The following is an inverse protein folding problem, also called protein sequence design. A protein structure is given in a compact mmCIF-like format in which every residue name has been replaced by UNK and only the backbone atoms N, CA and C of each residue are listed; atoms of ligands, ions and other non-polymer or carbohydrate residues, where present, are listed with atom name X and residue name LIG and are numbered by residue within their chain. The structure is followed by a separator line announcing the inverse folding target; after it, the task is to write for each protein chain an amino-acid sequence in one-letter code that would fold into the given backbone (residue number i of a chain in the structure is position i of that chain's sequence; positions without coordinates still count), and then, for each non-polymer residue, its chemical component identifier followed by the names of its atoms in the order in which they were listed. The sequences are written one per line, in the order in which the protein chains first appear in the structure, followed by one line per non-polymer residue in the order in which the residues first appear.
data_IF_213846201123
#
_entry.id   IF_213846201123
#
_cell.length_a   1.000
_cell.length_b   1.000
_cell.length_c   1.000
_cell.angle_alpha   90.00
_cell.angle_beta   90.00
_cell.angle_gamma   90.00
#
_symmetry.space_group_name_H-M   'P 1'
#
loop_
_entity.id
_entity.type
_entity.pdbx_description
1 polymer ?
#
# COMPACT_ATOMS: atom_id res chain seq x y z
N UNK A 1 42.09 -2.12 -28.70
CA UNK A 1 41.06 -1.35 -29.02
C UNK A 1 39.83 -2.17 -28.50
N UNK A 2 39.20 -1.56 -28.10
CA UNK A 2 37.80 -2.48 -27.48
C UNK A 2 36.45 -2.07 -27.42
N UNK A 3 36.30 -3.02 -28.69
CA UNK A 3 34.52 -3.15 -29.49
C UNK A 3 33.47 -2.94 -28.91
N UNK A 4 33.46 -1.59 -28.38
CA UNK A 4 32.30 -1.50 -27.75
C UNK A 4 30.66 -1.93 -28.73
N UNK A 5 30.43 -2.98 -28.14
CA UNK A 5 28.95 -3.65 -28.68
C UNK A 5 27.96 -2.78 -28.88
N UNK A 6 27.76 -2.36 -30.20
CA UNK A 6 27.15 -0.91 -30.52
C UNK A 6 25.59 -0.97 -29.96
N UNK A 7 25.34 -1.99 -29.35
CA UNK A 7 24.01 -2.46 -28.71
C UNK A 7 23.54 -1.42 -27.44
N UNK A 8 24.38 -1.28 -26.77
CA UNK A 8 24.66 -0.49 -25.62
C UNK A 8 23.93 1.31 -25.49
N UNK A 9 24.47 1.51 -26.79
CA UNK A 9 24.05 3.16 -27.02
C UNK A 9 22.20 2.79 -27.25
N UNK A 10 21.78 2.18 -28.10
CA UNK A 10 20.72 2.26 -28.47
C UNK A 10 19.85 2.14 -27.12
N UNK A 11 20.68 1.68 -25.82
CA UNK A 11 19.42 1.61 -24.69
C UNK A 11 18.94 3.22 -24.09
N UNK A 12 19.45 4.11 -24.40
CA UNK A 12 19.70 5.69 -24.15
C UNK A 12 18.27 5.98 -24.76
N UNK A 13 18.21 5.31 -25.77
CA UNK A 13 17.57 6.51 -26.95
C UNK A 13 15.87 5.57 -27.09
N UNK A 14 15.87 4.37 -26.56
CA UNK A 14 14.54 3.49 -27.00
C UNK A 14 13.78 3.84 -25.62
N UNK A 15 12.74 4.13 -25.89
CA UNK A 15 11.77 3.83 -24.48
C UNK A 15 11.63 2.83 -24.18
N UNK A 16 11.10 2.68 -22.72
CA UNK A 16 11.00 1.59 -21.74
C UNK A 16 9.78 1.42 -22.36
N UNK A 17 9.15 0.46 -22.53
CA UNK A 17 7.41 0.02 -22.43
C UNK A 17 6.83 -0.02 -21.28
N UNK A 18 7.24 0.17 -19.60
CA UNK A 18 6.43 0.40 -18.53
C UNK A 18 7.81 1.43 -17.78
N UNK A 19 7.64 2.47 -17.37
CA UNK A 19 8.27 2.42 -15.92
C UNK A 19 7.06 2.68 -14.71
N UNK A 20 7.54 1.81 -14.00
CA UNK A 20 6.81 1.79 -12.45
C UNK A 20 7.31 2.20 -11.22
N UNK A 21 5.86 3.31 -10.48
CA UNK A 21 6.52 3.88 -9.99
C UNK A 21 6.35 3.54 -8.36
N UNK A 22 7.19 2.82 -8.05
CA UNK A 22 7.10 1.96 -6.41
C UNK A 22 7.37 0.88 -6.80
N UNK A 23 8.48 0.52 -5.80
CA UNK A 23 8.88 -1.20 -5.30
C UNK A 23 8.36 -1.95 -4.55
N UNK A 24 6.97 -1.71 -4.22
CA UNK A 24 6.12 -2.56 -2.84
C UNK A 24 5.72 -4.14 -3.59
N UNK A 25 4.88 -4.74 -3.14
CA UNK A 25 4.04 -5.79 -3.84
C UNK A 25 3.55 -5.51 -4.94
N UNK A 26 2.98 -4.73 -5.02
CA UNK A 26 2.42 -4.60 -6.58
C UNK A 26 2.84 -4.00 -7.70
N UNK A 27 4.21 -3.16 -7.24
CA UNK A 27 4.95 -2.63 -8.06
C UNK A 27 6.09 -3.97 -8.72
N UNK A 28 6.99 -4.56 -7.63
CA UNK A 28 7.15 -5.98 -7.83
C UNK A 28 6.80 -6.95 -8.61
N UNK A 29 5.23 -7.36 -8.59
CA UNK A 29 4.87 -8.40 -9.02
C UNK A 29 4.60 -7.63 -10.74
N UNK A 30 3.94 -6.31 -10.50
CA UNK A 30 3.79 -5.98 -12.49
C UNK A 30 5.52 -6.27 -13.04
N UNK A 31 6.47 -5.89 -12.59
CA UNK A 31 8.01 -6.18 -12.51
C UNK A 31 8.25 -7.16 -13.01
N UNK A 32 8.08 -8.03 -12.40
CA UNK A 32 8.22 -9.35 -12.65
C UNK A 32 7.65 -10.44 -13.84
N UNK A 33 6.21 -9.75 -13.95
CA UNK A 33 5.26 -10.60 -15.25
C UNK A 33 5.89 -9.42 -16.54
N UNK A 34 5.87 -8.25 -16.50
CA UNK A 34 6.52 -7.54 -17.49
C UNK A 34 7.94 -8.11 -18.15
N UNK A 35 8.67 -8.42 -17.26
CA UNK A 35 10.23 -8.66 -17.56
C UNK A 35 9.84 -10.03 -18.00
N UNK A 36 9.09 -11.16 -17.22
CA UNK A 36 9.15 -12.73 -18.26
C UNK A 36 8.29 -12.25 -19.71
N UNK A 37 7.35 -11.03 -19.79
CA UNK A 37 7.25 -11.08 -20.87
C UNK A 37 7.91 -10.18 -21.66
N UNK A 38 8.96 -10.36 -21.43
CA UNK A 38 10.62 -9.77 -22.69
C UNK A 38 10.23 -8.15 -22.70
N UNK A 39 9.22 -7.33 -21.92
CA UNK A 39 9.03 -5.89 -21.72
C UNK A 39 9.86 -5.18 -20.97
N UNK A 40 10.54 -3.96 -21.64
CA UNK A 40 11.46 -3.50 -21.26
C UNK A 40 11.36 -2.54 -20.00
N UNK A 41 11.14 -2.47 -18.97
CA UNK A 41 11.04 -2.31 -17.69
C UNK A 41 11.73 -1.75 -16.99
N UNK A 42 11.60 -0.23 -16.33
CA UNK A 42 12.10 0.04 -15.23
C UNK A 42 11.60 0.58 -14.12
N UNK A 43 11.98 0.12 -12.84
CA UNK A 43 10.94 0.61 -11.35
C UNK A 43 12.06 1.42 -10.87
N UNK A 44 11.60 2.61 -10.38
CA UNK A 44 11.83 3.86 -9.31
C UNK A 44 11.16 3.46 -7.83
N UNK A 45 11.78 3.55 -7.08
CA UNK A 45 11.37 3.07 -5.69
C UNK A 45 12.39 4.08 -4.86
N UNK A 46 11.45 4.64 -3.84
CA UNK A 46 12.41 5.48 -2.71
C UNK A 46 12.04 4.81 -1.41
N UNK A 47 12.11 3.38 -1.44
CA UNK A 47 12.32 2.56 0.00
C UNK A 47 12.08 2.80 1.21
N UNK A 48 10.85 3.45 0.71
CA UNK A 48 9.60 3.56 2.16
C UNK A 48 8.42 2.76 1.92
N UNK A 49 8.42 2.10 2.31
CA UNK A 49 7.34 1.03 2.16
C UNK A 49 6.53 1.36 3.45
N UNK A 50 4.99 1.44 3.09
CA UNK A 50 3.75 1.76 4.19
C UNK A 50 4.07 0.72 5.13
N UNK A 51 4.28 -0.78 5.18
CA UNK A 51 4.19 -1.60 6.15
C UNK A 51 5.79 -1.79 6.61
N UNK A 52 7.09 -1.01 6.82
CA UNK A 52 7.91 -1.41 7.17
C UNK A 52 7.88 -1.22 8.70
N UNK A 53 6.96 -1.11 9.55
CA UNK A 53 6.59 -1.06 10.91
C UNK A 53 6.08 -2.26 11.00
N UNK A 54 5.44 -3.43 10.42
CA UNK A 54 5.21 -4.32 10.67
C UNK A 54 5.99 -5.21 10.89
N UNK A 55 5.47 -6.33 12.20
CA UNK A 55 6.38 -7.42 12.17
C UNK A 55 6.17 -8.44 11.63
N UNK A 56 5.41 -8.55 10.90
CA UNK A 56 5.49 -9.54 9.41
C UNK A 56 4.30 -9.62 8.45
N UNK A 57 4.20 -9.80 7.11
CA UNK A 57 2.74 -9.88 6.20
C UNK A 57 1.75 -11.02 6.59
N UNK A 58 0.72 -10.58 7.33
CA UNK A 58 -0.22 -11.15 7.21
C UNK A 58 -1.10 -12.23 6.16
N UNK A 59 -1.48 -13.14 6.31
CA UNK A 59 -2.43 -13.44 5.31
C UNK A 59 -1.90 -13.65 3.85
N UNK A 60 -0.53 -13.61 3.53
CA UNK A 60 0.11 -14.38 2.59
C UNK A 60 0.61 -15.71 2.36
N UNK A 61 -0.66 -16.38 1.24
CA UNK A 61 -0.39 -17.97 1.09
C UNK A 61 0.94 -17.88 0.68
N UNK A 62 2.03 -19.00 1.30
CA UNK A 62 3.15 -19.15 1.32
C UNK A 62 4.24 -18.83 1.94
N UNK A 63 3.97 -17.37 2.31
CA UNK A 63 4.32 -16.63 2.81
C UNK A 63 3.90 -15.59 4.26
N UNK A 64 3.36 -16.50 4.73
CA UNK A 64 2.46 -15.92 5.65
C UNK A 64 3.24 -15.75 6.92
N UNK A 65 3.04 -14.59 7.81
CA UNK A 65 4.37 -13.84 8.64
C UNK A 65 6.01 -13.55 8.28
N UNK A 66 6.07 -13.93 6.81
CA UNK A 66 7.43 -13.28 6.55
C UNK A 66 7.48 -11.55 6.56
N UNK A 67 8.94 -11.42 6.94
CA UNK A 67 8.85 -9.96 7.39
C UNK A 67 8.94 -9.18 6.28
N UNK A 68 8.14 -7.70 6.21
CA UNK A 68 8.02 -6.77 4.92
C UNK A 68 9.36 -6.76 4.15
N UNK A 69 10.38 -6.67 4.95
CA UNK A 69 11.86 -6.55 3.99
C UNK A 69 12.14 -7.48 3.60
N UNK A 70 12.31 -8.79 4.42
CA UNK A 70 12.80 -9.95 3.28
C UNK A 70 11.42 -10.89 2.09
N UNK A 71 10.70 -10.15 1.91
CA UNK A 71 9.65 -10.42 1.00
C UNK A 71 10.11 -9.52 0.08
N UNK A 72 10.41 -8.33 0.03
CA UNK A 72 11.13 -7.00 -1.31
C UNK A 72 12.08 -7.72 -1.10
N UNK A 73 12.80 -7.66 -0.88
CA UNK A 73 14.66 -8.46 -0.68
C UNK A 73 14.16 -9.73 -1.77
N UNK A 74 13.61 -10.71 -1.77
CA UNK A 74 13.40 -12.01 -2.25
C UNK A 74 12.30 -11.52 -3.89
N UNK A 75 11.52 -10.18 -3.90
CA UNK A 75 11.07 -9.72 -5.19
C UNK A 75 12.62 -9.06 -5.48
N UNK A 76 13.29 -8.27 -5.28
CA UNK A 76 14.15 -7.42 -6.06
C UNK A 76 15.22 -8.32 -7.06
N UNK A 77 15.36 -9.63 -5.57
CA UNK A 77 16.15 -10.77 -6.08
C UNK A 77 16.12 -11.79 -7.45
N UNK A 78 14.68 -11.77 -7.58
CA UNK A 78 13.80 -12.22 -9.09
C UNK A 78 13.84 -11.22 -9.77
N UNK A 79 14.02 -10.11 -10.26
CA UNK A 79 14.14 -9.07 -10.98
C UNK A 79 15.11 -8.78 -11.94
N UNK A 80 16.22 -9.41 -10.70
CA UNK A 80 17.64 -9.47 -11.19
C UNK A 80 18.08 -10.94 -12.31
N UNK A 81 17.05 -11.37 -12.24
CA UNK A 81 17.12 -12.82 -13.19
C UNK A 81 16.80 -12.07 -14.81
N UNK A 82 16.28 -11.00 -14.98
CA UNK A 82 15.44 -10.35 -15.99
C UNK A 82 16.61 -9.62 -16.43
N UNK A 83 17.31 -9.60 -17.42
CA UNK A 83 18.05 -8.33 -18.21
C UNK A 83 17.29 -7.00 -18.53
N UNK A 84 16.02 -7.39 -19.08
CA UNK A 84 15.35 -6.37 -19.63
C UNK A 84 14.22 -5.26 -18.32
N UNK A 85 14.64 -5.55 -17.31
CA UNK A 85 13.87 -4.99 -16.30
C UNK A 85 15.45 -4.29 -15.28
N UNK A 86 15.25 -3.39 -15.25
CA UNK A 86 16.19 -2.22 -14.46
C UNK A 86 15.44 -1.75 -13.43
N UNK A 87 15.95 -1.84 -12.20
CA UNK A 87 15.32 -1.36 -10.92
C UNK A 87 16.60 -0.18 -10.54
N UNK A 88 16.02 0.93 -9.73
CA UNK A 88 16.49 1.99 -9.48
C UNK A 88 15.87 2.74 -8.37
N UNK A 89 16.48 3.11 -7.33
CA UNK A 89 16.53 3.43 -6.18
C UNK A 89 15.87 4.84 -6.26
N UNK A 90 15.54 5.37 -5.68
CA UNK A 90 14.88 6.81 -5.82
C UNK A 90 13.35 6.95 -5.24
N UNK A 91 13.22 8.49 -5.97
CA UNK A 91 11.51 8.89 -6.15
C UNK A 91 11.24 9.49 -7.60
N UNK A 92 10.32 9.94 -8.45
CA UNK A 92 9.57 9.94 -9.23
C UNK A 92 9.42 11.31 -9.07
N UNK A 93 9.80 12.40 -9.29
CA UNK A 93 9.67 13.63 -9.04
C UNK A 93 8.50 14.27 -10.34
N UNK A 94 8.33 13.63 -11.08
CA UNK A 94 7.96 14.34 -12.61
C UNK A 94 7.54 13.43 -13.27
N UNK A 95 6.21 13.61 -13.82
CA UNK A 95 6.02 12.74 -15.06
C UNK A 95 5.22 13.21 -16.37
N UNK A 96 5.88 14.02 -17.44
CA UNK A 96 5.39 14.68 -18.67
C UNK A 96 4.92 13.50 -19.51
N UNK A 97 3.56 14.17 -20.21
CA UNK A 97 3.17 13.37 -20.95
C UNK A 97 3.70 14.30 -22.31
N UNK A 98 4.01 13.59 -23.69
CA UNK A 98 4.26 14.20 -24.90
C UNK A 98 3.47 13.23 -25.81
N UNK A 99 3.49 13.94 -27.02
CA UNK A 99 2.64 12.71 -27.65
C UNK A 99 2.55 11.62 -28.09
N UNK A 100 3.81 11.14 -27.59
CA UNK A 100 4.08 9.18 -27.93
C UNK A 100 4.34 8.51 -27.31
N UNK A 101 5.00 9.42 -25.59
CA UNK A 101 5.73 8.66 -24.77
C UNK A 101 5.43 9.61 -23.33
N UNK A 102 6.12 9.51 -22.84
CA UNK A 102 5.70 9.84 -21.00
C UNK A 102 7.35 10.00 -21.22
N UNK A 103 7.50 11.63 -20.54
CA UNK A 103 8.78 11.36 -20.00
C UNK A 103 9.35 11.67 -18.66
N UNK A 104 9.95 10.80 -17.69
CA UNK A 104 9.77 10.17 -16.47
C UNK A 104 10.56 10.67 -15.93
N UNK A 105 10.58 11.79 -14.67
CA UNK A 105 12.04 12.40 -13.77
C UNK A 105 12.51 11.60 -12.93
N UNK A 106 13.16 10.54 -12.36
CA UNK A 106 13.50 10.37 -11.48
C UNK A 106 14.68 11.31 -10.52
N UNK A 107 15.03 10.97 -9.18
CA UNK A 107 15.75 12.17 -8.78
C UNK A 107 16.91 11.84 -8.84
N UNK A 108 17.36 10.45 -9.34
CA UNK A 108 18.69 9.76 -9.36
C UNK A 108 18.54 9.40 -10.67
N UNK A 109 19.49 9.82 -11.67
CA UNK A 109 20.16 9.41 -12.67
C UNK A 109 18.74 10.63 -13.89
N UNK A 110 19.26 10.72 -15.39
CA UNK A 110 18.92 11.20 -15.98
C UNK A 110 17.04 10.90 -16.36
N UNK A 111 16.61 11.97 -17.13
CA UNK A 111 15.19 11.49 -17.50
C UNK A 111 15.09 10.13 -18.61
N UNK A 112 14.26 9.07 -18.39
CA UNK A 112 13.80 8.19 -19.18
C UNK A 112 12.43 8.23 -19.82
N UNK A 113 12.28 7.63 -21.06
CA UNK A 113 10.88 8.02 -21.72
C UNK A 113 10.76 6.22 -21.61
N UNK A 114 8.87 6.45 -21.62
CA UNK A 114 8.19 5.06 -21.37
C UNK A 114 6.90 5.29 -22.32
N UNK A 115 6.25 3.93 -22.77
CA UNK A 115 4.71 4.14 -23.19
C UNK A 115 4.09 4.06 -22.33
N UNK A 116 4.11 3.33 -21.05
CA UNK A 116 3.57 3.38 -20.23
C UNK A 116 3.50 3.77 -18.33
N UNK A 117 2.82 3.85 -18.04
CA UNK A 117 2.92 4.48 -16.93
C UNK A 117 2.40 3.60 -15.95
N UNK A 118 3.34 2.67 -14.85
CA UNK A 118 1.96 2.13 -13.67
C UNK A 118 2.30 2.95 -11.98
N UNK A 119 1.34 3.57 -11.85
CA UNK A 119 1.49 4.32 -10.20
C UNK A 119 1.09 2.84 -9.73
N UNK A 120 2.33 2.57 -8.68
CA UNK A 120 2.40 1.07 -7.75
C UNK A 120 2.77 2.38 -6.43
N UNK A 121 3.02 3.15 -5.90
CA UNK A 121 3.59 3.79 -5.13
C UNK A 121 2.40 3.41 -3.64
N UNK A 122 1.69 3.07 -3.87
CA UNK A 122 0.72 2.80 -2.63
C UNK A 122 0.35 3.87 -1.64
N UNK A 123 -0.19 4.30 -0.50
CA UNK A 123 -0.29 5.24 0.31
C UNK A 123 0.25 5.44 1.57
N UNK A 124 0.00 6.39 2.06
CA UNK A 124 0.39 6.77 3.47
C UNK A 124 -0.74 6.82 4.35
N UNK A 125 0.09 5.83 5.48
CA UNK A 125 -1.01 5.44 6.79
C UNK A 125 -0.35 6.64 7.48
N UNK A 126 -1.24 7.46 7.99
CA UNK A 126 -0.83 8.29 9.20
C UNK A 126 -1.74 8.01 10.28
N UNK A 127 -1.15 7.27 11.29
CA UNK A 127 -2.27 6.84 12.57
C UNK A 127 -2.78 8.36 13.24
N UNK A 128 -3.48 8.69 14.41
CA UNK A 128 -4.20 9.70 14.88
C UNK A 128 -3.01 9.88 15.68
N UNK A 129 -3.54 11.38 16.04
CA UNK A 129 -2.05 11.80 17.19
C UNK A 129 -2.30 11.51 18.68
N UNK A 130 -2.27 10.71 18.68
CA UNK A 130 -2.36 9.81 20.27
C UNK A 130 -0.95 9.51 21.28
N UNK A 131 -0.80 10.50 21.99
CA UNK A 131 0.53 10.81 22.82
C UNK A 131 1.05 9.18 23.33
N UNK A 132 2.09 8.82 22.63
CA UNK A 132 2.58 7.64 22.78
C UNK A 132 2.34 6.54 21.87
N UNK A 133 1.84 7.11 20.69
CA UNK A 133 1.20 6.10 19.46
C UNK A 133 2.75 5.35 18.54
N UNK A 134 3.71 6.82 18.66
CA UNK A 134 4.96 6.11 17.89
C UNK A 134 6.03 5.08 18.35
N UNK A 135 5.77 4.81 20.04
CA UNK A 135 6.84 3.40 20.41
C UNK A 135 5.71 2.46 20.06
N UNK A 136 4.86 2.07 20.05
CA UNK A 136 3.82 1.08 19.78
C UNK A 136 3.06 1.19 18.52
N UNK A 137 3.56 1.94 17.81
CA UNK A 137 2.81 1.90 16.03
C UNK A 137 3.00 0.47 15.30
N UNK A 138 2.66 -0.25 14.34
CA UNK A 138 2.87 -1.57 13.52
C UNK A 138 3.64 -3.07 15.03
N UNK A 139 3.78 -2.69 16.11
CA UNK A 139 3.71 -3.76 17.16
C UNK A 139 2.80 -4.07 18.13
N UNK A 140 2.17 -3.14 18.83
CA UNK A 140 0.86 -3.49 19.36
C UNK A 140 -0.24 -2.14 19.18
N UNK A 141 -0.03 -1.06 18.43
CA UNK A 141 -0.85 -0.62 17.68
C UNK A 141 -0.96 -0.69 16.02
N UNK A 142 -2.63 -0.62 15.55
CA UNK A 142 -2.45 -1.76 14.24
C UNK A 142 -3.86 -0.59 13.75
N UNK A 143 -4.11 -0.39 12.17
CA UNK A 143 -5.00 0.04 11.47
C UNK A 143 -5.92 -1.53 11.00
N UNK A 144 -5.36 -2.70 10.57
CA UNK A 144 -6.05 -3.53 9.94
C UNK A 144 -6.09 -4.97 10.97
N UNK A 145 -7.69 -5.67 11.20
CA UNK A 145 -7.76 -6.53 12.54
C UNK A 145 -7.33 -7.83 11.33
N UNK A 146 -7.23 -8.07 9.63
CA UNK A 146 -6.82 -8.58 9.03
C UNK A 146 -5.71 -9.18 9.05
N UNK A 147 -4.96 -8.22 9.24
CA UNK A 147 -3.74 -8.23 8.79
C UNK A 147 -2.98 -8.74 10.42
N UNK A 148 -3.18 -8.15 11.35
CA UNK A 148 -2.73 -8.34 12.57
C UNK A 148 -3.92 -8.90 13.88
N UNK A 149 -4.62 -9.14 13.58
CA UNK A 149 -5.65 -9.66 14.60
C UNK A 149 -5.52 -11.21 15.14
N UNK A 150 -5.00 -11.99 14.30
CA UNK A 150 -4.62 -13.15 14.76
C UNK A 150 -3.06 -13.04 15.51
N UNK A 151 -2.26 -12.36 15.77
CA UNK A 151 -1.34 -11.89 16.87
C UNK A 151 -1.89 -11.83 18.11
N UNK A 152 -2.83 -11.32 18.15
CA UNK A 152 -2.92 -10.11 19.36
C UNK A 152 -4.35 -11.14 20.26
N UNK A 153 -4.78 -11.91 19.30
CA UNK A 153 -6.42 -12.66 19.51
C UNK A 153 -6.69 -13.31 21.21
N UNK A 154 -7.75 -13.21 21.34
CA UNK A 154 -8.10 -14.15 22.95
C UNK A 154 -7.86 -12.94 24.09
N UNK A 155 -6.79 -11.55 23.43
CA UNK A 155 -6.64 -10.46 24.33
C UNK A 155 -7.27 -9.40 24.73
N UNK A 156 -7.27 -8.85 25.80
CA UNK A 156 -8.03 -7.54 25.60
C UNK A 156 -7.46 -6.64 24.56
N UNK A 157 -8.68 -5.94 24.49
CA UNK A 157 -8.43 -5.36 22.64
C UNK A 157 -9.08 -3.87 22.46
N UNK A 158 -8.49 -2.91 22.08
CA UNK A 158 -9.71 -2.19 21.97
C UNK A 158 -9.65 -1.56 20.39
N UNK A 159 -10.32 -0.34 19.81
CA UNK A 159 -10.67 0.01 18.74
C UNK A 159 -10.82 1.29 19.22
N UNK A 160 -9.82 2.61 18.21
CA UNK A 160 -10.10 3.89 18.55
C UNK A 160 -11.00 4.73 17.44
N UNK A 161 -11.77 5.29 17.43
CA UNK A 161 -13.03 5.38 16.05
C UNK A 161 -14.49 5.91 16.31
N UNK A 162 -14.79 6.73 15.98
CA UNK A 162 -16.11 7.38 15.99
C UNK A 162 -16.82 6.93 14.98
N UNK A 163 -18.49 7.21 15.27
CA UNK A 163 -19.19 7.47 14.06
C UNK A 163 -19.41 5.57 13.33
N UNK A 164 -20.33 5.34 12.68
CA UNK A 164 -20.86 3.85 11.96
C UNK A 164 -19.47 2.94 11.30
N UNK A 165 -18.44 3.97 11.16
CA UNK A 165 -17.49 3.15 10.95
C UNK A 165 -16.73 2.11 11.86
N UNK A 166 -16.75 3.28 12.96
CA UNK A 166 -15.91 2.78 13.93
C UNK A 166 -16.83 1.49 14.81
N UNK A 167 -18.18 1.77 14.52
CA UNK A 167 -19.23 0.42 15.23
C UNK A 167 -18.88 -0.89 14.40
N UNK A 168 -18.92 -0.80 13.42
CA UNK A 168 -18.24 -1.86 12.09
C UNK A 168 -17.08 -2.56 12.48
N UNK A 169 -15.78 -1.82 12.62
CA UNK A 169 -14.71 -2.08 12.79
C UNK A 169 -14.72 -2.90 14.26
N UNK A 170 -14.73 -2.03 14.97
CA UNK A 170 -15.49 -2.58 16.71
C UNK A 170 -16.04 -3.87 17.06
N UNK A 171 -16.61 -3.88 15.69
CA UNK A 171 -17.47 -5.68 15.58
C UNK A 171 -16.83 -6.64 15.00
N UNK A 172 -16.41 -6.36 13.58
CA UNK A 172 -15.26 -6.92 13.29
C UNK A 172 -13.65 -7.56 14.35
N UNK A 173 -13.45 -6.44 14.88
CA UNK A 173 -12.51 -7.18 15.94
C UNK A 173 -13.10 -7.85 17.13
N UNK A 174 -14.44 -8.25 17.19
CA UNK A 174 -14.87 -8.70 18.48
C UNK A 174 -14.56 -10.32 17.83
N UNK A 175 -14.27 -10.58 16.25
CA UNK A 175 -14.27 -11.90 15.72
C UNK A 175 -12.86 -12.75 16.01
N UNK A 176 -12.11 -11.90 16.79
CA UNK A 176 -10.73 -11.92 17.73
C UNK A 176 -9.87 -12.40 18.94
N UNK A 177 -11.47 -11.29 19.77
CA UNK A 177 -11.03 -11.47 20.84
C UNK A 177 -12.75 -11.32 22.11
N UNK A 178 -13.25 -12.14 22.79
CA UNK A 178 -14.09 -11.42 23.72
C UNK A 178 -14.32 -10.18 24.25
N UNK A 179 -12.87 -9.49 24.76
CA UNK A 179 -13.07 -8.74 25.52
C UNK A 179 -12.40 -7.77 24.87
N UNK A 180 -13.29 -6.41 23.82
CA UNK A 180 -13.34 -5.34 22.57
C UNK A 180 -13.86 -4.38 23.60
N UNK A 181 -13.10 -3.35 23.58
CA UNK A 181 -13.71 -2.04 23.96
C UNK A 181 -13.38 -0.71 22.74
N UNK A 182 -14.35 -0.24 22.50
CA UNK A 182 -14.73 0.89 21.03
C UNK A 182 -14.10 1.97 22.51
N UNK A 183 -13.38 2.93 22.14
CA UNK A 183 -13.07 4.12 22.75
C UNK A 183 -13.22 5.06 21.69
N UNK A 184 -13.84 6.25 21.85
CA UNK A 184 -14.94 6.83 21.02
C UNK A 184 -14.32 8.56 21.07
N UNK A 185 -13.05 8.76 22.08
CA UNK A 185 -11.87 9.56 22.01
C UNK A 185 -12.73 11.15 21.93
N UNK A 186 -14.02 11.08 22.60
CA UNK A 186 -14.69 12.42 23.02
C UNK A 186 -16.21 12.59 22.44
N UNK A 187 -15.78 11.44 21.37
CA UNK A 187 -17.16 11.44 21.04
C UNK A 187 -18.71 10.36 21.16
N UNK A 188 -19.84 10.80 21.41
CA UNK A 188 -20.70 10.35 21.77
C UNK A 188 -20.94 8.47 21.36
N UNK A 189 -21.47 7.90 21.82
CA UNK A 189 -21.49 6.42 22.11
C UNK A 189 -21.92 6.33 20.14
N UNK A 190 -21.49 5.47 19.34
CA UNK A 190 -22.29 5.42 18.18
C UNK A 190 -22.77 3.89 17.79
N UNK A 191 -23.00 3.10 18.70
CA UNK A 191 -23.59 2.00 18.56
C UNK A 191 -24.48 1.88 19.60
N UNK A 192 -24.55 1.60 20.82
CA UNK A 192 -25.60 1.25 21.68
C UNK A 192 -26.01 0.30 22.18
N UNK A 193 -27.03 -0.36 21.81
CA UNK A 193 -27.59 -1.60 22.43
C UNK A 193 -26.62 -2.16 20.93
N UNK A 194 -25.77 -2.61 19.93
CA UNK A 194 -25.45 -3.48 18.78
C UNK A 194 -24.47 -3.42 19.36
N UNK A 195 -23.70 -2.48 19.82
CA UNK A 195 -22.12 -3.05 20.62
C UNK A 195 -22.14 -3.70 21.81
N UNK A 196 -23.15 -3.68 22.56
CA UNK A 196 -23.75 -4.13 23.67
C UNK A 196 -24.14 -5.44 23.48
N UNK A 197 -24.96 -5.71 22.12
CA UNK A 197 -25.45 -7.31 21.94
C UNK A 197 -24.10 -8.27 21.43
N UNK A 198 -22.96 -7.63 20.95
CA UNK A 198 -21.92 -8.27 20.47
C UNK A 198 -20.59 -8.06 21.67
N UNK A 199 -20.81 -7.80 23.04
CA UNK A 199 -20.10 -7.95 23.95
C UNK A 199 -19.09 -6.60 23.85
N UNK A 200 -19.50 -5.87 22.99
CA UNK A 200 -17.92 -4.82 23.19
C UNK A 200 -18.81 -3.55 23.93
N UNK A 201 -17.59 -3.56 24.50
CA UNK A 201 -18.10 -2.28 25.62
C UNK A 201 -17.68 -0.56 25.02
N UNK A 202 -17.83 -0.13 25.37
CA UNK A 202 -17.69 1.52 24.90
C UNK A 202 -17.12 2.02 26.25
N UNK A 203 -16.16 3.15 25.34
CA UNK A 203 -15.23 4.23 26.35
C UNK A 203 -15.38 5.54 25.98
N UNK A 204 -16.20 6.43 26.17
CA UNK A 204 -16.19 8.04 25.23
C UNK A 204 -15.51 9.22 26.20
N UNK A 205 -14.83 8.90 26.78
CA UNK A 205 -13.69 9.69 27.57
C UNK A 205 -12.58 10.01 26.77
N UNK A 206 -12.13 11.62 26.78
CA UNK A 206 -11.23 11.49 25.55
C UNK A 206 -9.26 10.69 25.79
N UNK A 207 -8.95 10.05 25.35
CA UNK A 207 -7.66 9.32 25.46
C UNK A 207 -6.35 10.19 25.67
N UNK A 208 -5.83 10.08 27.18
CA UNK A 208 -4.94 11.50 27.16
C UNK A 208 -3.25 10.75 26.58
N UNK A 209 -3.21 9.36 27.08
CA UNK A 209 -1.85 8.54 26.45
C UNK A 209 -2.41 7.42 26.50
N UNK A 210 -1.29 6.46 25.62
CA UNK A 210 -1.00 5.14 25.98
C UNK A 210 -0.09 4.89 25.96
N UNK A 211 -0.05 3.86 27.29
CA UNK A 211 1.29 3.90 27.98
C UNK A 211 1.43 2.17 27.30
N UNK A 212 2.79 1.98 27.67
CA UNK A 212 3.27 0.90 27.45
C UNK A 212 4.84 0.82 27.32
N UNK A 213 5.27 -0.49 26.98
CA UNK A 213 6.89 -0.38 27.36
C UNK A 213 7.79 -1.03 26.12
N UNK A 214 8.70 -1.49 25.39
CA UNK A 214 9.38 -1.67 24.11
C UNK A 214 8.27 -2.76 23.23
N UNK A 215 7.18 -0.99 22.65
CA UNK A 215 6.53 -1.75 21.80
C UNK A 215 5.23 -2.58 22.37
N UNK A 216 5.05 -2.56 23.54
CA UNK A 216 3.77 -3.43 24.06
C UNK A 216 3.05 -2.54 24.65
N UNK A 217 1.78 -2.15 23.90
CA UNK A 217 0.43 -1.65 24.74
C UNK A 217 0.20 -2.33 26.13
N UNK A 218 0.19 -1.59 27.34
CA UNK A 218 -0.29 -1.62 28.65
C UNK A 218 -1.59 -1.46 29.28
N UNK A 219 -2.22 0.07 28.91
CA UNK A 219 -2.90 0.55 28.91
C UNK A 219 -3.11 1.60 28.52
N UNK A 220 -4.56 1.93 28.41
CA UNK A 220 -4.81 3.27 27.50
C UNK A 220 -5.42 4.31 28.73
N UNK A 221 -4.84 5.48 29.40
CA UNK A 221 -5.09 6.66 29.58
C UNK A 221 -6.14 7.13 29.40
N UNK A 222 -6.91 7.87 29.80
CA UNK A 222 -8.49 8.29 29.60
C UNK A 222 -7.85 10.32 30.68
N UNK A 223 -8.47 11.30 29.80
CA UNK A 223 -8.75 12.62 30.80
C UNK A 223 -9.40 12.49 31.79
N UNK A 224 -10.39 11.32 32.12
CA UNK A 224 -11.39 11.33 33.36
C UNK A 224 -11.23 9.99 33.25
N UNK A 225 -11.69 9.50 34.59
CA UNK A 225 -11.87 8.01 34.89
C UNK A 225 -10.82 7.19 35.04
N UNK A 226 -10.70 5.58 34.80
CA UNK A 226 -9.81 5.23 35.48
C UNK A 226 -9.07 4.60 34.09
N UNK A 227 -7.60 4.09 34.00
CA UNK A 227 -7.09 3.62 32.56
C UNK A 227 -7.88 2.51 32.50
N UNK A 228 -7.53 2.05 31.48
CA UNK A 228 -8.04 0.53 30.76
C UNK A 228 -7.08 -0.22 30.30
N UNK A 229 -6.96 -1.36 31.35
CA UNK A 229 -5.33 -2.32 30.41
C UNK A 229 -6.03 -2.98 29.11
N UNK A 230 -5.40 -2.48 28.21
CA UNK A 230 -5.49 -3.39 26.67
C UNK A 230 -3.91 -3.25 26.31
N UNK A 231 -3.90 -5.17 25.39
CA UNK A 231 -3.07 -5.29 25.01
C UNK A 231 -2.73 -4.82 23.25
N UNK A 232 -3.93 -4.68 22.85
CA UNK A 232 -3.65 -4.15 21.19
C UNK A 232 -4.63 -3.06 21.01
N UNK A 233 -4.35 -2.07 20.59
CA UNK A 233 -5.06 -0.79 19.54
C UNK A 233 -5.42 -1.22 18.60
N UNK A 234 -6.34 -0.83 17.86
CA UNK A 234 -6.64 -1.11 16.19
C UNK A 234 -7.06 0.84 16.38
N UNK A 235 -6.43 1.54 15.37
CA UNK A 235 -7.28 2.59 15.06
C UNK A 235 -7.59 3.23 13.36
N UNK A 236 -8.26 4.10 12.96
CA UNK A 236 -8.59 4.54 11.73
C UNK A 236 -7.27 5.50 11.97
N UNK A 237 -6.42 4.91 10.65
CA UNK A 237 -5.48 5.98 9.71
C UNK A 237 -5.84 6.82 9.05
N UNK A 238 -5.26 8.08 8.73
CA UNK A 238 -5.51 8.86 7.51
C UNK A 238 -4.58 8.12 6.75
N UNK A 239 -4.98 8.53 5.33
CA UNK A 239 -4.55 7.86 4.17
C UNK A 239 -4.86 8.89 3.04
N UNK A 240 -3.47 9.11 2.62
CA UNK A 240 -3.08 9.88 1.56
C UNK A 240 -2.24 9.76 0.15
N UNK A 241 -2.40 9.88 -1.15
CA UNK A 241 -1.60 9.79 -1.79
C UNK A 241 -0.14 10.20 -1.54
N UNK A 242 0.96 9.41 -1.67
CA UNK A 242 2.38 9.86 -0.88
C UNK A 242 3.50 11.27 -1.83
N UNK A 243 2.63 11.10 -3.09
CA UNK A 243 2.84 12.39 -3.89
C UNK A 243 2.11 12.90 -4.94
N UNK A 244 2.25 13.68 -5.41
CA UNK A 244 1.28 14.59 -6.40
C UNK A 244 0.83 13.84 -7.95
N UNK A 245 2.02 12.63 -8.26
CA UNK A 245 1.96 12.24 -9.83
C UNK A 245 0.53 12.10 -10.37
N UNK A 246 -0.34 11.30 -9.51
CA UNK A 246 -1.44 10.72 -9.95
C UNK A 246 -2.38 11.85 -10.46
N UNK A 247 -2.60 13.03 -9.70
CA UNK A 247 -3.54 14.41 -9.56
C UNK A 247 -2.37 15.16 -11.09
N UNK A 248 -1.24 15.13 -11.08
CA UNK A 248 -0.60 15.88 -12.43
C UNK A 248 -0.74 15.38 -13.60
N UNK A 249 -0.55 13.40 -13.43
CA UNK A 249 -1.42 13.04 -14.85
C UNK A 249 -2.67 13.33 -14.85
N UNK A 250 -3.40 13.74 -14.32
CA UNK A 250 -4.97 14.21 -14.74
C UNK A 250 -5.64 12.50 -14.26
N UNK A 251 -5.46 11.62 -13.28
CA UNK A 251 -5.48 10.90 -12.88
C UNK A 251 -6.92 10.95 -12.31
N UNK A 252 -8.57 10.25 -12.25
CA UNK A 252 -9.34 10.47 -11.13
C UNK A 252 -9.04 9.82 -9.98
N UNK A 253 -9.71 10.39 -9.21
CA UNK A 253 -9.23 9.88 -7.30
C UNK A 253 -11.08 9.51 -6.59
N UNK A 254 -11.30 8.52 -6.20
CA UNK A 254 -11.87 8.18 -5.99
C UNK A 254 -12.27 9.56 -4.53
N UNK A 255 -13.61 9.73 -3.45
CA UNK A 255 -13.29 10.58 -2.80
C UNK A 255 -13.03 9.99 -0.99
N UNK A 256 -12.15 8.67 -1.17
CA UNK A 256 -11.38 8.02 -0.30
C UNK A 256 -9.80 8.32 -0.96
N UNK A 257 -9.23 9.20 -2.05
CA UNK A 257 -8.56 9.27 -2.17
C UNK A 257 -6.85 8.17 -2.74
N UNK A 258 -7.70 7.30 -3.45
CA UNK A 258 -7.23 6.04 -3.94
C UNK A 258 -7.67 6.66 -6.17
N UNK A 259 -6.34 5.88 -6.58
CA UNK A 259 -6.89 6.18 -8.24
C UNK A 259 -8.07 5.67 -8.75
N UNK A 260 -8.64 6.47 -9.49
CA UNK A 260 -9.89 5.22 -9.90
C UNK A 260 -9.45 4.24 -11.57
N UNK A 261 -9.41 3.12 -11.31
CA UNK A 261 -9.14 2.34 -12.31
C UNK A 261 -10.62 1.31 -12.71
N UNK A 262 -10.21 1.17 -14.11
CA UNK A 262 -11.47 -0.12 -14.26
C UNK A 262 -10.20 -1.56 -13.71
N UNK A 263 -11.31 -3.03 -14.39
CA UNK A 263 -10.41 -3.92 -13.43
C UNK A 263 -9.02 -4.31 -13.91
N UNK A 264 -8.87 -3.95 -15.06
CA UNK A 264 -7.62 -4.27 -15.43
C UNK A 264 -6.29 -3.51 -14.99
N UNK A 265 -6.71 -2.30 -14.01
CA UNK A 265 -5.99 -1.11 -13.38
C UNK A 265 -5.79 -0.15 -14.06
N UNK A 266 -6.27 0.19 -15.74
CA UNK A 266 -6.24 1.19 -16.32
C UNK A 266 -6.92 2.40 -15.40
N UNK A 267 -6.40 3.43 -15.74
CA UNK A 267 -6.68 5.07 -15.44
C UNK A 267 -7.89 5.46 -16.29
N UNK A 268 -8.13 6.83 -16.00
CA UNK A 268 -9.00 7.90 -16.96
C UNK A 268 -7.89 7.76 -17.97
N UNK A 269 -6.33 7.85 -18.28
CA UNK A 269 -5.69 8.49 -18.30
C UNK A 269 -4.57 6.99 -19.62
N UNK A 270 -5.08 7.15 -20.70
CA UNK A 270 -4.57 6.24 -21.72
C UNK A 270 -3.17 6.35 -21.48
N UNK A 271 -2.84 4.98 -21.31
CA UNK A 271 -1.15 4.71 -20.80
C UNK A 271 -0.62 4.66 -19.45
N UNK A 272 -1.56 5.15 -18.43
CA UNK A 272 -1.19 4.98 -17.24
C UNK A 272 -2.11 4.32 -16.54
N UNK A 273 -1.51 3.23 -15.73
CA UNK A 273 -2.16 2.49 -15.14
C UNK A 273 -1.73 2.26 -13.39
N UNK A 274 -2.58 2.02 -12.38
CA UNK A 274 -2.69 1.69 -11.37
C UNK A 274 -2.87 0.58 -10.59
N UNK A 275 -2.33 0.49 -9.09
CA UNK A 275 -2.41 -1.11 -8.62
C UNK A 275 -2.11 -1.00 -7.54
N UNK A 276 -2.32 -1.94 -6.58
CA UNK A 276 -1.72 -2.02 -5.23
C UNK A 276 -2.73 -1.08 -4.36
N UNK A 277 -2.40 -0.68 -3.09
CA UNK A 277 -3.15 0.10 -2.24
C UNK A 277 -3.58 1.76 -2.91
N UNK A 278 -2.55 2.10 -3.86
CA UNK A 278 -2.73 3.77 -4.43
C UNK A 278 -4.08 3.74 -5.44
N UNK A 279 -4.48 2.77 -5.61
CA UNK A 279 -5.74 2.27 -6.76
C UNK A 279 -7.25 1.04 -5.98
N UNK A 280 -6.82 0.42 -4.83
CA UNK A 280 -7.34 -0.55 -3.97
C UNK A 280 -8.57 0.31 -3.21
N UNK A 281 -9.44 0.48 -3.51
CA UNK A 281 -10.60 1.43 -2.20
C UNK A 281 -10.58 0.29 -1.25
N UNK A 282 -10.94 -1.09 -0.88
CA UNK A 282 -11.63 -2.24 0.06
C UNK A 282 -9.90 -3.19 0.14
N UNK A 283 -9.72 -4.23 0.10
CA UNK A 283 -9.13 -4.92 0.48
C UNK A 283 -7.16 -4.37 -0.14
N UNK A 284 -7.21 -4.26 1.13
CA UNK A 284 -5.44 -3.08 1.42
C UNK A 284 -4.56 -4.36 1.86
N UNK A 285 -4.26 -5.51 1.15
CA UNK A 285 -3.20 -6.43 1.58
C UNK A 285 -2.66 -6.57 0.40
N UNK A 286 -1.22 -6.98 0.81
CA UNK A 286 0.10 -7.64 0.34
C UNK A 286 -0.24 -8.45 -0.51
N UNK A 287 -1.40 -9.62 -0.60
CA UNK A 287 -1.87 -10.24 -1.59
C UNK A 287 -2.61 -9.55 -2.84
N UNK A 288 -3.74 -8.91 -2.10
CA UNK A 288 -4.16 -7.78 -3.48
C UNK A 288 -3.28 -6.97 -4.25
N UNK A 289 -2.20 -6.42 -3.83
CA UNK A 289 -1.79 -5.86 -4.18
C UNK A 289 -0.33 -6.58 -5.11
N UNK A 290 -0.26 -7.63 -4.60
CA UNK A 290 0.50 -8.43 -5.59
C UNK A 290 -0.08 -8.96 -7.08
N UNK A 291 -1.58 -9.31 -6.37
CA UNK A 291 -2.57 -9.81 -7.89
C UNK A 291 -2.91 -8.46 -8.51
N UNK A 292 -2.96 -7.09 -8.05
CA UNK A 292 -3.45 -6.23 -8.74
C UNK A 292 -2.16 -5.54 -9.73
N UNK A 293 -1.38 -5.89 -9.23
CA UNK A 293 0.08 -5.91 -9.82
C UNK A 293 0.06 -6.46 -10.95
N UNK A 294 0.52 -7.75 -11.05
CA UNK A 294 0.01 -8.78 -11.96
C UNK A 294 -0.84 -8.58 -13.18
N UNK A 295 -2.29 -8.29 -12.86
CA UNK A 295 -3.20 -8.11 -13.63
C UNK A 295 -3.04 -6.79 -14.61
N UNK A 296 -2.02 -5.68 -13.79
CA UNK A 296 -1.75 -4.21 -14.20
C UNK A 296 -0.68 -4.70 -15.44
N UNK A 297 0.13 -5.52 -15.29
CA UNK A 297 1.13 -6.40 -16.24
C UNK A 297 1.12 -7.07 -17.30
N UNK A 298 -0.08 -7.80 -17.19
CA UNK A 298 -1.07 -8.23 -18.35
C UNK A 298 -1.36 -7.11 -19.25
N UNK A 299 -2.33 -6.29 -18.70
CA UNK A 299 -2.99 -4.96 -19.38
C UNK A 299 -2.30 -4.32 -20.61
N UNK A 300 -0.79 -3.84 -19.58
CA UNK A 300 0.33 -3.35 -20.32
C UNK A 300 0.88 -4.06 -21.73
N UNK A 301 0.95 -5.58 -20.91
CA UNK A 301 1.54 -5.88 -22.22
C UNK A 301 0.60 -6.21 -23.37
N UNK A 302 -0.65 -6.63 -23.19
CA UNK A 302 -1.61 -6.40 -24.26
C UNK A 302 -1.96 -4.94 -25.12
N UNK A 303 -1.77 -4.47 -24.62
CA UNK A 303 -2.18 -3.34 -25.12
C UNK A 303 -0.69 -2.48 -26.18
N UNK A 304 0.13 -2.72 -25.75
CA UNK A 304 1.86 -2.81 -26.64
C UNK A 304 1.63 -4.07 -27.93
N UNK A 305 0.58 -5.29 -27.74
CA UNK A 305 0.25 -5.85 -29.06
C UNK A 305 -1.29 -5.50 -30.00
N UNK A 306 -1.68 -4.18 -29.30
CA UNK A 306 -3.10 -3.91 -30.10
C UNK A 306 -2.56 -3.47 -31.71
N UNK A 307 -1.80 -2.71 -31.98
CA UNK A 307 -1.70 -1.88 -33.14
C UNK A 307 -1.22 -3.32 -33.89
N UNK A 308 -0.41 -3.90 -33.40
CA UNK A 308 -0.16 -5.27 -34.48
C UNK A 308 -0.97 -6.13 -34.78
N UNK A 309 -1.99 -6.65 -33.85
CA UNK A 309 -3.53 -7.51 -33.90
C UNK A 309 -3.86 -6.57 -35.02
N UNK A 310 -4.81 -5.18 -34.81
CA UNK A 310 -5.32 -4.51 -35.50
C UNK A 310 -4.73 -4.74 -37.13
N UNK A 311 -3.88 -4.25 -37.74
CA UNK A 311 -3.13 -4.65 -38.62
C UNK A 311 -2.92 -6.13 -39.02
N UNK A 312 -3.13 -7.31 -38.22
CA UNK A 312 -3.32 -8.52 -38.44
C UNK A 312 -4.81 -8.78 -38.77
N UNK A 313 -5.91 -8.11 -38.70
CA UNK A 313 -7.68 -8.59 -38.54
C UNK A 313 -7.66 -7.73 -39.89
#
# INVERSE_FOLDING_TARGET
MTDRLPHLDAWRTTPHDAVIVGGGPAGLSAALVLGRARKRVLVVDNDRPANAVSQGVGGLLGHDRVKPADLRDSGQRQLQQHANVEFRHGAVEDVQRTRDVFVVRPTDGPPVRAHAIVLAHGLRYDPPPLPGIEALWGRSVFHCAFCDGWEVRDRPLAFQGSGPGAVRSALVLAGWSNDVVLCTDGAPDPGGAVLAGAGVRVRTEPIARLAGNAGRLEQIEFAHGPAERREALFVNTRRDQPNGLAAALGCELTGAGTIVTDADGRTNVAGVYAAGDAATAHSRSVANAIGTGSRVAYAVALEHLAPAVAAAA
#
